data_IF_919805229778
#
_entry.id   IF_919805229778
#
_cell.length_a   1.000
_cell.length_b   1.000
_cell.length_c   1.000
_cell.angle_alpha   90.00
_cell.angle_beta   90.00
_cell.angle_gamma   90.00
#
_symmetry.space_group_name_H-M   'P 1'
#
loop_
_entity.id
_entity.type
_entity.pdbx_description
1 polymer ?
#
# COMPACT_ATOMS: atom_id res chain seq x y z
N UNK A 1 20.27 -75.67 -20.75
CA UNK A 1 21.74 -75.30 -20.97
C UNK A 1 21.83 -73.40 -19.85
N UNK A 2 23.31 -73.42 -19.15
CA UNK A 2 22.96 -73.08 -17.90
C UNK A 2 23.04 -71.59 -18.13
N UNK A 3 22.83 -70.30 -17.13
CA UNK A 3 23.55 -68.96 -17.11
C UNK A 3 22.87 -68.46 -15.69
N UNK A 4 24.03 -68.98 -14.14
CA UNK A 4 24.78 -68.13 -13.16
C UNK A 4 24.08 -67.65 -12.56
N UNK A 5 24.20 -67.67 -11.66
CA UNK A 5 24.22 -66.99 -10.37
C UNK A 5 25.64 -66.23 -9.73
N UNK A 6 25.35 -64.74 -9.71
CA UNK A 6 26.02 -64.58 -8.33
C UNK A 6 25.82 -63.35 -7.83
N UNK A 7 26.81 -63.51 -6.45
CA UNK A 7 25.93 -62.92 -5.16
C UNK A 7 26.84 -61.83 -4.48
N UNK A 8 26.32 -60.26 -4.36
CA UNK A 8 26.91 -59.38 -4.16
C UNK A 8 25.64 -58.47 -3.26
N UNK A 9 26.12 -58.64 -2.19
CA UNK A 9 25.20 -57.59 -1.50
C UNK A 9 26.13 -56.44 -1.48
N UNK A 10 25.18 -55.19 -1.55
CA UNK A 10 26.00 -54.11 -1.95
C UNK A 10 24.80 -53.05 -0.76
N UNK A 11 26.17 -53.29 0.74
CA UNK A 11 26.06 -51.81 1.76
C UNK A 11 26.36 -50.84 1.19
N UNK A 12 25.90 -49.97 0.87
CA UNK A 12 25.50 -48.14 1.28
C UNK A 12 25.30 -47.65 2.60
N UNK A 13 25.69 -47.39 3.76
CA UNK A 13 26.00 -46.19 4.42
C UNK A 13 25.10 -45.50 4.41
N UNK A 14 24.89 -45.55 5.68
CA UNK A 14 23.98 -44.42 6.45
C UNK A 14 24.44 -42.76 6.12
N UNK A 15 22.86 -42.57 5.46
CA UNK A 15 22.44 -41.16 6.24
C UNK A 15 23.87 -39.27 5.82
N UNK A 16 24.29 -38.95 4.69
CA UNK A 16 24.46 -38.28 4.61
C UNK A 16 23.38 -36.68 4.71
N UNK A 17 23.46 -36.38 5.53
CA UNK A 17 22.33 -35.42 6.15
C UNK A 17 22.19 -34.33 4.81
N UNK A 18 21.39 -34.03 4.51
CA UNK A 18 21.13 -32.60 3.22
C UNK A 18 20.66 -31.46 4.18
N UNK A 19 22.06 -31.25 4.03
CA UNK A 19 22.47 -29.48 4.30
C UNK A 19 22.54 -29.09 2.44
N UNK A 20 21.44 -28.03 2.30
CA UNK A 20 20.79 -27.19 3.01
C UNK A 20 19.67 -26.72 1.83
N UNK A 21 18.62 -27.01 3.04
CA UNK A 21 16.94 -26.82 2.60
C UNK A 21 16.95 -25.95 3.48
N UNK A 22 17.63 -24.95 4.07
CA UNK A 22 17.44 -24.05 5.31
C UNK A 22 17.72 -22.12 5.26
N UNK A 23 17.29 -22.08 3.85
CA UNK A 23 16.58 -20.83 3.32
C UNK A 23 15.12 -21.11 2.63
N UNK A 24 14.18 -22.12 2.67
CA UNK A 24 12.73 -21.87 2.91
C UNK A 24 12.67 -20.81 3.65
N UNK A 25 12.24 -19.50 3.56
CA UNK A 25 11.43 -18.59 3.77
C UNK A 25 10.43 -18.86 5.19
N UNK A 26 10.88 -18.35 6.59
CA UNK A 26 9.79 -18.29 6.96
C UNK A 26 9.12 -17.53 7.11
N UNK A 27 8.21 -17.65 5.97
CA UNK A 27 6.94 -16.96 6.01
C UNK A 27 5.93 -17.43 7.29
N UNK A 28 6.56 -16.56 8.22
CA UNK A 28 5.51 -16.12 9.74
C UNK A 28 3.98 -16.62 9.31
N UNK A 29 3.19 -17.64 9.76
CA UNK A 29 1.70 -17.83 9.21
C UNK A 29 0.97 -16.16 9.48
N UNK A 30 0.70 -15.38 8.75
CA UNK A 30 0.12 -14.52 9.01
C UNK A 30 -1.32 -14.94 9.54
N UNK A 31 -1.74 -13.99 10.48
CA UNK A 31 -2.98 -14.22 10.67
C UNK A 31 -4.32 -13.55 9.95
N UNK A 32 -5.56 -14.69 10.03
CA UNK A 32 -6.30 -14.30 9.09
C UNK A 32 -6.90 -12.81 9.40
N UNK A 33 -7.77 -11.71 8.48
CA UNK A 33 -7.85 -11.12 8.20
C UNK A 33 -9.93 -11.07 9.09
N UNK A 34 -9.73 -9.62 9.75
CA UNK A 34 -11.14 -9.16 10.08
C UNK A 34 -11.74 -9.65 8.88
N UNK A 35 -13.25 -10.51 8.65
CA UNK A 35 -13.97 -10.22 7.18
C UNK A 35 -15.63 -10.52 8.03
N UNK A 36 -16.65 -9.62 7.26
CA UNK A 36 -17.31 -9.81 7.33
C UNK A 36 -18.47 -10.46 6.51
N UNK A 37 -19.73 -11.47 6.34
CA UNK A 37 -20.05 -12.86 5.65
C UNK A 37 -20.83 -10.89 4.58
N UNK A 38 -20.36 -10.93 3.77
CA UNK A 38 -21.49 -9.89 2.84
C UNK A 38 -22.47 -10.71 1.67
N UNK A 39 -23.71 -10.06 2.28
CA UNK A 39 -24.54 -10.89 1.77
C UNK A 39 -25.18 -10.32 0.68
N UNK A 40 -25.42 -11.28 -0.52
CA UNK A 40 -25.87 -10.16 -2.49
C UNK A 40 -26.67 -9.77 -2.27
N UNK A 41 -26.61 -8.06 -2.88
CA UNK A 41 -25.15 -7.87 -3.96
C UNK A 41 -24.28 -7.41 -3.08
N UNK A 42 -23.12 -8.22 -3.02
CA UNK A 42 -22.06 -7.65 -1.97
C UNK A 42 -21.63 -6.47 -1.58
N UNK A 43 -22.92 -5.99 -0.34
CA UNK A 43 -22.93 -4.92 0.40
C UNK A 43 -22.87 -5.24 1.64
N UNK A 44 -22.07 -4.25 2.48
CA UNK A 44 -21.63 -4.30 3.65
C UNK A 44 -22.97 -3.16 4.26
N UNK A 45 -23.35 -4.12 4.98
CA UNK A 45 -24.46 -2.89 6.18
C UNK A 45 -23.83 -2.14 6.54
N UNK A 46 -24.07 -0.44 6.41
CA UNK A 46 -22.97 0.04 7.31
C UNK A 46 -23.16 0.47 8.49
N UNK A 47 -24.31 -0.08 8.89
CA UNK A 47 -25.01 -0.08 10.50
C UNK A 47 -23.64 -0.85 11.34
N UNK A 48 -23.23 -2.14 10.28
CA UNK A 48 -21.95 -2.91 11.10
C UNK A 48 -20.62 -1.86 11.27
N UNK A 49 -20.29 -1.41 10.35
CA UNK A 49 -19.33 -0.55 10.17
C UNK A 49 -19.26 0.48 11.55
N UNK A 50 -20.37 1.13 12.31
CA UNK A 50 -20.81 1.81 13.59
C UNK A 50 -20.53 0.54 14.65
N UNK A 51 -20.18 -0.45 14.90
CA UNK A 51 -19.89 -1.64 15.81
C UNK A 51 -19.03 -2.29 15.78
N UNK A 52 -18.42 -2.67 14.33
CA UNK A 52 -17.18 -3.59 13.67
C UNK A 52 -16.55 -2.49 12.93
N UNK A 53 -15.72 -3.61 12.45
CA UNK A 53 -14.58 -3.15 11.07
C UNK A 53 -14.37 -4.22 10.00
N UNK A 54 -13.92 -3.84 8.92
CA UNK A 54 -13.50 -4.77 7.69
C UNK A 54 -12.09 -4.87 7.36
N UNK A 55 -11.45 -5.63 7.36
CA UNK A 55 -9.99 -5.72 6.91
C UNK A 55 -9.28 -6.24 5.39
N UNK A 56 -8.63 -5.97 4.56
CA UNK A 56 -8.33 -6.08 3.51
C UNK A 56 -6.80 -6.00 3.59
N UNK A 57 -6.13 -6.75 3.00
CA UNK A 57 -4.79 -7.15 2.30
C UNK A 57 -4.86 -6.10 0.87
N UNK A 58 -3.68 -4.78 1.27
CA UNK A 58 -3.33 -4.02 0.06
C UNK A 58 -1.62 -4.12 0.11
N UNK A 59 -1.04 -3.48 -0.98
CA UNK A 59 0.46 -2.93 -0.68
C UNK A 59 -0.22 -1.26 -0.67
N UNK A 60 0.55 -1.02 0.80
CA UNK A 60 1.41 0.10 1.06
C UNK A 60 2.07 0.59 0.26
N UNK A 61 2.43 1.94 -0.57
CA UNK A 61 3.41 2.51 -1.94
C UNK A 61 3.90 3.72 -0.49
N UNK A 62 2.91 4.79 -0.35
CA UNK A 62 3.52 5.29 0.50
C UNK A 62 1.81 6.68 0.28
N UNK A 63 2.83 7.72 0.59
CA UNK A 63 1.81 8.71 0.94
C UNK A 63 2.66 10.10 0.52
N UNK A 64 1.56 10.62 -0.69
CA UNK A 64 2.32 11.58 -1.01
C UNK A 64 1.31 13.09 -0.16
N UNK A 65 2.35 14.10 -0.19
CA UNK A 65 2.47 15.32 0.85
C UNK A 65 2.34 16.75 0.17
N UNK A 66 1.52 17.24 0.36
CA UNK A 66 1.95 18.93 -0.12
C UNK A 66 1.20 19.24 -1.59
N UNK A 67 0.68 17.82 -2.05
CA UNK A 67 -0.42 17.95 -3.31
C UNK A 67 -1.19 19.34 -3.27
N UNK A 68 -1.77 19.27 -4.56
CA UNK A 68 -2.66 20.76 -4.62
C UNK A 68 -4.20 20.26 -4.39
N UNK A 69 -4.55 21.00 -3.09
CA UNK A 69 -6.21 20.60 -2.54
C UNK A 69 -7.08 20.62 -3.90
N UNK A 70 -7.03 21.59 -4.63
CA UNK A 70 -7.56 21.85 -6.08
C UNK A 70 -7.78 20.33 -7.06
N UNK A 71 -6.79 19.41 -6.55
CA UNK A 71 -6.56 17.92 -7.39
C UNK A 71 -7.91 17.30 -7.89
N UNK A 72 -8.48 17.23 -9.06
CA UNK A 72 -9.46 16.67 -9.17
C UNK A 72 -9.25 15.39 -8.99
N UNK A 73 -9.82 13.92 -8.23
CA UNK A 73 -9.62 13.43 -7.71
C UNK A 73 -9.99 11.89 -8.57
N UNK A 74 -10.81 12.20 -9.75
CA UNK A 74 -11.34 11.33 -10.86
C UNK A 74 -10.66 11.85 -12.38
N UNK A 75 -9.49 12.12 -12.24
CA UNK A 75 -8.21 13.13 -13.40
C UNK A 75 -7.48 11.41 -13.04
N UNK A 76 -7.89 10.90 -13.86
CA UNK A 76 -6.92 9.00 -13.79
C UNK A 76 -5.16 9.77 -14.64
N UNK A 77 -5.20 10.89 -15.43
CA UNK A 77 -3.67 11.70 -15.76
C UNK A 77 -3.26 12.37 -14.91
N UNK A 78 -4.06 13.26 -14.03
CA UNK A 78 -3.47 14.22 -13.45
C UNK A 78 -2.54 12.81 -11.96
N UNK A 79 -3.27 12.15 -11.36
CA UNK A 79 -3.19 11.62 -10.43
C UNK A 79 -1.87 10.44 -10.97
N UNK A 80 -1.93 9.82 -12.03
CA UNK A 80 -0.80 8.85 -12.93
C UNK A 80 0.19 10.14 -12.60
N UNK A 81 0.05 11.03 -13.32
CA UNK A 81 1.28 11.98 -13.79
C UNK A 81 2.15 12.17 -11.79
N UNK A 82 1.22 12.62 -10.72
CA UNK A 82 1.99 12.68 -9.56
C UNK A 82 2.87 11.04 -8.59
N UNK A 83 2.05 10.18 -9.18
CA UNK A 83 2.84 8.85 -9.02
C UNK A 83 3.85 8.58 -9.49
N UNK A 84 3.84 8.97 -11.10
CA UNK A 84 4.95 8.26 -11.90
C UNK A 84 6.44 9.21 -11.61
N UNK A 85 6.11 10.80 -11.08
CA UNK A 85 6.90 11.54 -10.71
C UNK A 85 7.74 10.94 -9.54
N UNK A 86 6.67 10.36 -8.58
CA UNK A 86 7.21 10.21 -6.86
C UNK A 86 7.84 9.12 -7.15
N UNK A 87 7.72 7.99 -7.75
CA UNK A 87 8.07 6.86 -8.07
C UNK A 87 9.59 7.16 -9.07
N UNK A 88 9.54 8.22 -9.97
CA UNK A 88 10.74 8.58 -10.33
C UNK A 88 11.85 9.20 -9.31
N UNK A 89 11.40 9.69 -8.66
CA UNK A 89 11.99 10.55 -7.58
C UNK A 89 12.16 9.75 -6.05
N UNK A 90 11.78 8.09 -5.97
CA UNK A 90 12.33 7.36 -5.58
C UNK A 90 11.17 7.80 -4.12
N UNK A 91 10.55 8.15 -3.92
CA UNK A 91 9.43 8.41 -3.11
C UNK A 91 8.17 7.57 -3.08
N UNK A 92 7.98 6.64 -3.95
CA UNK A 92 7.54 5.46 -4.47
C UNK A 92 8.00 4.09 -4.25
N UNK A 93 7.55 2.68 -4.32
CA UNK A 93 8.53 1.98 -4.54
C UNK A 93 8.19 1.76 -6.25
N UNK A 94 9.29 1.69 -7.13
CA UNK A 94 8.65 1.33 -8.82
C UNK A 94 8.46 -0.18 -8.77
N UNK A 95 8.95 -0.72 -8.21
CA UNK A 95 7.96 -2.70 -8.07
C UNK A 95 6.80 -2.76 -7.25
N UNK A 96 5.75 -3.58 -6.89
CA UNK A 96 5.07 -4.38 -5.79
C UNK A 96 6.09 -5.34 -5.40
N UNK A 97 6.77 -5.30 -4.04
CA UNK A 97 6.77 -6.64 -3.50
C UNK A 97 6.62 -6.60 -1.75
N UNK A 98 6.74 -8.19 -1.49
CA UNK A 98 5.99 -8.57 0.19
C UNK A 98 6.51 -7.23 1.05
N UNK A 99 7.77 -6.72 1.23
CA UNK A 99 7.82 -5.76 2.20
C UNK A 99 6.82 -4.78 2.29
N UNK A 100 5.92 -4.27 0.78
CA UNK A 100 5.06 -3.59 1.57
C UNK A 100 3.49 -3.92 1.74
N UNK A 101 3.31 -4.90 2.04
CA UNK A 101 2.29 -5.52 2.18
C UNK A 101 1.22 -4.68 3.75
N UNK A 102 0.38 -4.49 3.34
CA UNK A 102 0.07 -3.98 4.80
C UNK A 102 -1.98 -4.59 4.55
N UNK A 103 -2.48 -4.48 5.55
CA UNK A 103 -3.84 -4.53 6.18
C UNK A 103 -4.52 -3.04 6.30
N UNK A 104 -5.14 -3.06 5.60
CA UNK A 104 -6.57 -1.49 5.27
C UNK A 104 -7.68 -1.95 6.55
N UNK A 105 -7.84 -1.51 7.37
CA UNK A 105 -9.41 -1.60 8.37
C UNK A 105 -10.27 -0.87 8.13
N UNK A 106 -11.13 -1.18 7.80
CA UNK A 106 -12.35 0.24 7.60
C UNK A 106 -13.65 -0.20 8.62
N UNK A 107 -13.46 1.05 8.88
CA UNK A 107 -14.90 1.50 10.15
C UNK A 107 -15.67 2.71 10.24
N UNK A 108 -16.63 2.83 10.37
CA UNK A 108 -17.61 4.35 10.58
C UNK A 108 -16.81 5.09 11.01
N UNK A 109 -15.27 5.05 11.58
CA UNK A 109 -14.77 6.03 12.49
C UNK A 109 -13.40 6.63 11.68
N UNK A 110 -12.71 5.37 11.18
CA UNK A 110 -11.61 5.67 10.47
C UNK A 110 -11.10 4.69 9.36
N UNK A 111 -10.14 4.65 8.63
CA UNK A 111 -9.39 3.75 8.18
C UNK A 111 -7.89 4.00 8.67
N UNK A 112 -7.64 2.49 8.93
CA UNK A 112 -6.16 2.03 10.09
C UNK A 112 -5.62 1.52 8.68
N UNK A 113 -4.23 1.60 8.64
CA UNK A 113 -3.46 1.18 7.53
C UNK A 113 -2.16 0.53 8.44
N UNK A 114 -1.92 -0.83 8.44
CA UNK A 114 -1.10 -1.42 9.17
C UNK A 114 -0.24 -2.49 8.69
N UNK A 115 1.35 -2.38 8.88
CA UNK A 115 1.91 -3.65 8.00
C UNK A 115 1.33 -5.03 8.66
N UNK A 116 1.79 -5.50 7.46
CA UNK A 116 1.08 -7.28 7.19
C UNK A 116 1.87 -8.01 8.42
N UNK A 117 3.28 -7.50 8.37
CA UNK A 117 4.18 -8.31 9.37
C UNK A 117 4.22 -7.57 10.55
N UNK A 118 4.23 -7.90 11.75
CA UNK A 118 4.58 -6.67 12.95
C UNK A 118 3.49 -6.40 13.47
N UNK A 119 2.23 -5.72 12.48
CA UNK A 119 0.86 -5.38 12.74
C UNK A 119 1.47 -3.67 13.57
N UNK A 120 2.36 -3.24 13.28
CA UNK A 120 2.79 -1.76 13.43
C UNK A 120 2.33 -0.70 12.66
N UNK A 121 1.56 0.19 13.14
CA UNK A 121 0.74 1.34 12.66
C UNK A 121 1.50 2.17 12.00
N UNK A 122 0.79 2.54 10.41
CA UNK A 122 1.34 3.01 9.60
C UNK A 122 1.15 4.33 9.72
N UNK A 123 -0.75 4.36 9.19
CA UNK A 123 -1.86 5.78 9.55
C UNK A 123 -2.66 5.51 10.11
N UNK A 124 -3.69 6.32 10.72
CA UNK A 124 -5.09 6.43 10.76
C UNK A 124 -5.85 7.81 10.20
N UNK A 125 -6.66 7.44 9.29
CA UNK A 125 -7.54 8.51 8.54
C UNK A 125 -8.95 8.82 9.23
N UNK A 126 -9.31 9.28 10.25
CA UNK A 126 -11.01 9.81 10.28
C UNK A 126 -11.36 9.70 8.95
N UNK A 127 -12.61 9.28 9.20
CA UNK A 127 -13.35 9.56 7.52
C UNK A 127 -14.04 10.69 7.24
N UNK A 128 -13.98 12.22 7.98
CA UNK A 128 -14.09 12.91 7.79
C UNK A 128 -13.12 13.70 7.43
N UNK A 129 -12.00 13.09 7.29
CA UNK A 129 -10.83 13.81 6.55
C UNK A 129 -10.23 13.26 5.05
N UNK A 130 -11.22 12.20 4.72
CA UNK A 130 -11.01 11.77 3.64
C UNK A 130 -11.82 12.41 2.64
N UNK A 131 -11.88 13.12 1.48
CA UNK A 131 -12.16 14.36 0.75
C UNK A 131 -12.80 12.90 -0.72
N UNK A 132 -12.03 11.88 -0.79
CA UNK A 132 -12.17 11.00 -1.88
C UNK A 132 -11.32 9.90 -2.15
N UNK A 133 -12.13 8.78 -2.31
CA UNK A 133 -11.20 7.63 -3.09
C UNK A 133 -11.52 6.80 -4.30
N UNK A 134 -10.38 6.66 -5.33
CA UNK A 134 -10.75 6.99 -6.79
C UNK A 134 -9.64 5.53 -6.88
N UNK A 135 -10.39 4.48 -7.67
CA UNK A 135 -9.65 2.98 -8.36
C UNK A 135 -8.96 3.44 -9.35
N UNK A 136 -7.71 3.15 -9.53
CA UNK A 136 -7.49 3.53 -11.03
C UNK A 136 -6.23 2.63 -11.23
N UNK A 137 -6.44 1.48 -12.80
CA UNK A 137 -6.02 0.73 -12.99
C UNK A 137 -5.12 1.22 -13.63
N UNK A 138 -3.71 0.50 -13.89
CA UNK A 138 -2.46 0.74 -14.62
C UNK A 138 -1.86 -0.22 -14.81
N UNK A 139 -2.13 -0.94 -15.81
CA UNK A 139 -1.77 -2.07 -16.40
C UNK A 139 -1.49 -3.22 -15.90
N UNK A 140 -0.16 -3.44 -15.00
CA UNK A 140 0.34 -4.57 -14.26
C UNK A 140 -0.29 -4.10 -12.69
N UNK A 141 -1.14 -2.75 -12.58
CA UNK A 141 -1.21 -2.68 -10.61
C UNK A 141 -2.80 -1.95 -10.71
N UNK A 142 -3.86 -2.36 -9.91
CA UNK A 142 -4.62 -1.82 -8.81
C UNK A 142 -4.72 -1.12 -8.00
N UNK A 143 -4.34 0.55 -8.22
CA UNK A 143 -4.27 1.54 -7.53
C UNK A 143 -5.60 1.87 -7.08
N UNK A 144 -5.25 1.83 -5.51
CA UNK A 144 -6.29 2.85 -4.48
C UNK A 144 -5.62 3.81 -4.16
N UNK A 145 -6.07 4.84 -4.48
CA UNK A 145 -5.64 6.45 -4.12
C UNK A 145 -7.20 7.00 -3.22
N UNK A 146 -6.28 7.28 -1.82
CA UNK A 146 -7.40 7.92 -1.01
C UNK A 146 -6.97 9.54 -0.95
N UNK A 147 -7.63 10.44 -1.53
CA UNK A 147 -7.73 12.17 -0.93
C UNK A 147 -7.59 12.44 0.03
N UNK A 148 -7.06 12.59 0.67
CA UNK A 148 -6.69 13.14 2.32
C UNK A 148 -7.00 14.45 2.71
N UNK A 149 -7.30 15.17 3.74
CA UNK A 149 -7.17 16.56 4.20
C UNK A 149 -5.59 16.16 4.81
N UNK A 150 -4.64 17.33 4.82
CA UNK A 150 -3.06 17.34 5.39
C UNK A 150 -3.36 17.37 7.11
N UNK A 151 -2.85 16.87 7.65
CA UNK A 151 -2.95 17.13 9.53
C UNK A 151 -1.80 18.47 9.50
N UNK A 152 -1.96 19.42 9.97
CA UNK A 152 -1.07 20.72 10.69
C UNK A 152 -0.05 20.05 11.57
N UNK A 153 -0.25 19.16 12.02
CA UNK A 153 0.31 18.42 13.30
C UNK A 153 1.54 17.55 13.28
N UNK A 154 2.00 17.08 11.70
CA UNK A 154 2.89 16.63 11.31
C UNK A 154 3.93 17.50 10.92
N UNK A 155 5.08 17.71 11.39
CA UNK A 155 6.07 18.26 10.95
C UNK A 155 6.90 17.27 9.96
N UNK A 156 7.43 17.89 8.76
CA UNK A 156 7.80 17.29 7.37
C UNK A 156 8.91 16.28 8.14
N UNK A 157 9.23 15.76 9.14
CA UNK A 157 10.39 14.90 9.22
C UNK A 157 10.39 13.24 8.65
N UNK A 158 8.94 12.69 7.96
CA UNK A 158 8.92 11.67 7.34
C UNK A 158 8.42 11.83 5.66
N UNK A 159 7.80 13.21 5.54
CA UNK A 159 6.58 13.14 4.33
C UNK A 159 7.49 13.86 3.46
N UNK A 160 8.11 13.37 2.32
CA UNK A 160 8.98 13.95 1.19
C UNK A 160 7.99 14.86 0.28
N UNK A 161 8.39 16.41 0.74
CA UNK A 161 7.58 17.12 -0.38
C UNK A 161 7.72 17.10 -1.52
N UNK A 162 6.51 17.04 -2.67
CA UNK A 162 6.73 16.84 -4.59
C UNK A 162 7.31 18.27 -4.64
N UNK A 163 8.20 18.50 -4.82
CA UNK A 163 8.97 19.59 -5.22
C UNK A 163 8.99 19.89 -6.82
N UNK A 164 8.20 20.73 -7.25
CA UNK A 164 8.24 20.96 -8.29
C UNK A 164 8.89 22.11 -8.82
N UNK A 165 9.47 21.85 -9.55
CA UNK A 165 10.86 22.10 -10.44
C UNK A 165 9.83 23.64 -11.13
N UNK A 166 10.35 24.78 -10.71
CA UNK A 166 10.61 26.14 -11.66
C UNK A 166 11.66 26.88 -10.87
N UNK A 167 13.25 26.79 -11.66
CA UNK A 167 14.10 27.97 -11.04
C UNK A 167 13.98 29.29 -12.62
N UNK A 168 13.24 29.96 -11.79
CA UNK A 168 13.80 31.34 -12.26
C UNK A 168 13.85 32.67 -11.65
N UNK A 169 14.84 33.32 -11.57
CA UNK A 169 15.19 34.57 -10.36
C UNK A 169 14.57 35.50 -11.15
N UNK A 170 14.21 36.47 -10.11
CA UNK A 170 13.97 37.97 -10.37
C UNK A 170 12.87 38.65 -9.98
N UNK A 171 12.94 39.79 -9.14
CA UNK A 171 11.85 40.39 -8.18
C UNK A 171 10.62 41.25 -8.72
N UNK A 172 9.76 40.49 -8.19
CA UNK A 172 8.52 41.86 -7.87
C UNK A 172 7.30 41.57 -6.31
N UNK A 173 7.98 42.30 -5.67
CA UNK A 173 6.91 42.72 -4.77
C UNK A 173 5.44 42.76 -5.11
N UNK A 174 4.89 41.71 -4.77
CA UNK A 174 3.14 41.69 -5.15
C UNK A 174 2.47 41.04 -3.47
N UNK A 175 1.96 42.02 -3.13
CA UNK A 175 0.85 41.76 -1.76
C UNK A 175 -0.06 40.82 -2.53
N UNK A 176 -0.24 39.38 -2.74
CA UNK A 176 -1.14 38.83 -3.35
C UNK A 176 -1.98 38.36 -2.11
N UNK A 177 -3.29 38.98 -1.56
CA UNK A 177 -3.88 38.17 -0.90
C UNK A 177 -3.96 36.57 -1.16
N UNK A 178 -3.02 36.06 -0.72
CA UNK A 178 -3.42 34.46 -1.12
C UNK A 178 -3.31 33.45 0.39
N UNK A 179 -4.92 33.15 0.78
CA UNK A 179 -5.00 32.54 1.98
C UNK A 179 -4.26 31.37 2.04
N UNK A 180 -3.82 30.49 3.00
CA UNK A 180 -2.64 29.31 2.24
C UNK A 180 -3.67 28.44 1.32
N UNK A 181 -2.65 27.90 0.35
CA UNK A 181 -3.04 27.14 -0.29
C UNK A 181 -3.19 26.17 -0.11
N UNK A 182 -4.77 25.72 0.11
CA UNK A 182 -4.87 23.88 0.82
C UNK A 182 -4.21 22.89 -0.07
N UNK A 183 -3.32 22.16 0.96
CA UNK A 183 -2.50 21.05 0.73
C UNK A 183 -3.48 20.05 0.95
N UNK A 184 -3.25 18.62 0.12
CA UNK A 184 -4.08 17.84 0.77
C UNK A 184 -2.79 16.76 0.56
N UNK A 185 -3.15 15.30 1.16
CA UNK A 185 -2.15 13.98 0.60
C UNK A 185 -2.67 12.65 0.08
N UNK A 186 -2.40 12.34 -1.01
CA UNK A 186 -2.55 11.19 -1.55
C UNK A 186 -1.78 10.21 -0.77
N UNK A 187 -2.79 9.06 -0.15
CA UNK A 187 -2.19 7.54 0.27
C UNK A 187 -2.30 6.73 -0.61
N UNK A 188 -1.38 6.55 -1.15
CA UNK A 188 -1.14 5.15 -2.55
C UNK A 188 -1.22 3.91 -2.19
N UNK A 189 -1.91 3.13 -2.46
CA UNK A 189 -2.25 1.29 -2.45
C UNK A 189 -2.26 0.80 -3.65
N UNK A 190 -1.79 -0.30 -3.53
CA UNK A 190 -2.02 -1.58 -4.63
C UNK A 190 -3.28 -2.61 -3.64
N UNK A 191 -4.11 -3.02 -4.81
CA UNK A 191 -4.50 -4.71 -4.77
C UNK A 191 -4.29 -5.08 -5.24
N UNK A 192 -4.38 -6.50 -5.54
CA UNK A 192 -4.07 -7.92 -6.39
C UNK A 192 -5.24 -8.40 -7.15
N UNK A 193 -6.53 -7.00 -7.06
CA UNK A 193 -7.44 -7.44 -8.46
C UNK A 193 -8.54 -6.60 -8.01
N UNK A 194 -9.42 -6.14 -9.17
CA UNK A 194 -10.88 -5.06 -8.98
C UNK A 194 -11.70 -6.26 -7.98
N UNK A 195 -11.67 -5.42 -6.79
CA UNK A 195 -13.01 -5.52 -6.43
C UNK A 195 -14.42 -5.37 -6.58
#
# INVERSE_FOLDING_TARGET
QPGIVSPFKRVFLKGEKGRDKKAQEKAQERRPLHTVVVALPDRVEPDLLLHDYIEKEVKYLGQLTSIPGYLNPSSRTEILHLIDNAKRAHQLPGQLSPEHDAVISLSAYNIKLVWRDGEDLILRVPIHDIASVSYIRDDSAHLVVLKTAQDPGISPSQSLCAEGSKALTSGSLSESAGGPLECCCLVVLATESKV
#
